data_IF_315860528011
#
_entry.id   IF_315860528011
#
_cell.length_a   1.000
_cell.length_b   1.000
_cell.length_c   1.000
_cell.angle_alpha   90.00
_cell.angle_beta   90.00
_cell.angle_gamma   90.00
#
_symmetry.space_group_name_H-M   'P 1'
#
loop_
_entity.id
_entity.type
_entity.pdbx_description
1 polymer ?
#
# COMPACT_ATOMS: atom_id res chain seq x y z
N UNK A 1 1.14 -9.36 22.43
CA UNK A 1 0.29 -8.26 22.43
C UNK A 1 -0.93 -7.68 22.62
N UNK A 2 -1.56 -6.21 22.37
CA UNK A 2 -2.41 -6.26 23.25
C UNK A 2 -3.46 -6.05 22.46
N UNK A 3 -4.73 -6.52 22.98
CA UNK A 3 -6.05 -6.24 22.24
C UNK A 3 -6.58 -5.24 21.53
N UNK A 4 -5.82 -3.97 21.67
CA UNK A 4 -6.09 -2.49 21.43
C UNK A 4 -5.36 -2.53 20.03
N UNK A 5 -4.07 -2.97 20.25
CA UNK A 5 -3.05 -3.16 18.76
C UNK A 5 -3.86 -4.20 17.61
N UNK A 6 -4.77 -5.47 18.12
CA UNK A 6 -5.20 -6.03 17.52
C UNK A 6 -6.14 -5.64 16.68
N UNK A 7 -7.05 -5.25 17.32
CA UNK A 7 -8.38 -4.10 16.73
C UNK A 7 -7.58 -3.11 15.50
N UNK A 8 -6.75 -2.35 16.11
CA UNK A 8 -6.14 -1.39 15.25
C UNK A 8 -5.69 -2.13 13.75
N UNK A 9 -4.76 -2.86 13.55
CA UNK A 9 -4.95 -3.67 12.57
C UNK A 9 -5.66 -4.03 11.91
N UNK A 10 -6.82 -4.77 12.82
CA UNK A 10 -8.07 -5.34 11.71
C UNK A 10 -8.96 -4.17 11.24
N UNK A 11 -9.42 -2.93 11.68
CA UNK A 11 -9.99 -1.97 10.98
C UNK A 11 -9.14 -1.25 9.57
N UNK A 12 -7.27 -1.43 10.09
CA UNK A 12 -7.32 -1.03 8.78
C UNK A 12 -7.13 -1.87 7.72
N UNK A 13 -6.93 -3.59 8.05
CA UNK A 13 -6.99 -4.33 7.02
C UNK A 13 -7.90 -4.08 6.28
N UNK A 14 -9.09 -4.48 6.90
CA UNK A 14 -10.92 -4.25 6.67
C UNK A 14 -11.10 -2.99 5.64
N UNK A 15 -10.34 -2.02 5.80
CA UNK A 15 -10.54 -0.82 5.07
C UNK A 15 -9.43 -0.79 4.02
N UNK A 16 -8.62 -1.20 3.75
CA UNK A 16 -7.82 -1.87 2.92
C UNK A 16 -8.43 -2.32 1.67
N UNK A 17 -8.99 -3.80 2.64
CA UNK A 17 -9.79 -4.38 1.66
C UNK A 17 -10.85 -4.09 0.91
N UNK A 18 -11.45 -3.33 1.21
CA UNK A 18 -12.95 -2.20 0.58
C UNK A 18 -12.23 -1.39 -0.09
N UNK A 19 -11.28 -1.21 -0.44
CA UNK A 19 -10.23 0.01 -1.12
C UNK A 19 -11.02 1.43 -0.74
N UNK A 20 -11.38 1.56 0.55
CA UNK A 20 -12.03 2.41 0.92
C UNK A 20 -10.75 3.00 1.74
N UNK A 21 -10.77 4.59 0.94
CA UNK A 21 -9.64 5.94 0.98
C UNK A 21 -10.31 6.58 2.62
N UNK A 22 -11.78 6.65 2.82
CA UNK A 22 -12.27 7.20 3.86
C UNK A 22 -11.77 6.14 5.33
N UNK A 23 -12.13 5.03 5.05
CA UNK A 23 -11.92 3.92 6.47
C UNK A 23 -10.74 4.35 6.71
N UNK A 24 -9.86 3.94 5.76
CA UNK A 24 -8.16 4.07 5.65
C UNK A 24 -7.79 5.19 6.55
N UNK A 25 -8.24 6.53 6.36
CA UNK A 25 -8.22 7.35 6.81
C UNK A 25 -8.53 8.07 8.11
N UNK A 26 -9.50 7.18 8.49
CA UNK A 26 -9.98 7.02 9.82
C UNK A 26 -9.55 5.92 10.72
N UNK A 27 -8.61 5.28 9.93
CA UNK A 27 -8.02 4.26 11.14
C UNK A 27 -6.11 4.97 11.38
N UNK A 28 -6.02 5.81 10.43
CA UNK A 28 -4.59 5.99 10.79
C UNK A 28 -4.54 7.50 11.57
N UNK A 29 -3.59 7.97 12.34
CA UNK A 29 -3.30 8.97 13.22
C UNK A 29 -3.43 10.61 12.53
N UNK A 30 -3.51 11.82 12.41
CA UNK A 30 -3.16 13.10 11.66
C UNK A 30 -1.95 12.96 11.59
N UNK A 31 -0.62 12.87 11.95
CA UNK A 31 0.71 12.63 11.43
C UNK A 31 1.35 11.60 11.18
N UNK A 32 0.33 10.53 10.83
CA UNK A 32 0.79 9.18 9.78
C UNK A 32 1.90 9.41 8.81
N UNK A 33 2.47 8.59 9.19
CA UNK A 33 3.95 8.17 7.66
C UNK A 33 3.48 7.05 7.22
N UNK A 34 3.24 7.41 5.78
CA UNK A 34 3.51 6.43 5.32
C UNK A 34 4.47 6.08 3.81
N UNK A 35 5.02 4.69 4.31
CA UNK A 35 6.40 4.46 3.64
C UNK A 35 6.00 3.38 2.38
N UNK A 36 6.00 3.87 1.09
CA UNK A 36 5.64 3.02 -0.11
C UNK A 36 6.78 2.25 -0.30
N UNK A 37 7.11 1.28 -0.95
CA UNK A 37 7.95 0.36 -1.18
C UNK A 37 8.24 0.40 -2.43
N UNK A 38 7.76 1.07 -3.16
CA UNK A 38 7.84 1.85 -4.75
C UNK A 38 7.65 3.04 -4.63
N UNK A 39 8.30 3.58 -5.97
CA UNK A 39 9.83 3.10 -7.12
C UNK A 39 10.57 2.09 -6.16
N UNK A 40 10.87 1.32 -6.26
CA UNK A 40 12.67 0.70 -6.06
C UNK A 40 13.46 1.35 -6.46
N UNK A 41 14.94 2.28 -5.63
CA UNK A 41 15.42 1.47 -4.56
C UNK A 41 14.85 2.06 -3.38
N UNK A 42 14.68 3.46 -3.37
CA UNK A 42 14.19 4.21 -1.99
C UNK A 42 12.54 4.41 -1.88
N UNK A 43 11.81 3.87 -2.73
CA UNK A 43 10.32 3.89 -2.55
C UNK A 43 10.37 5.65 -2.59
N UNK A 44 9.01 5.85 -1.83
CA UNK A 44 8.23 6.70 -1.30
C UNK A 44 7.65 7.11 -0.22
N UNK A 45 8.27 8.24 0.34
CA UNK A 45 7.31 8.49 1.87
C UNK A 45 6.20 9.79 1.63
N UNK A 46 5.24 9.74 2.64
CA UNK A 46 4.27 10.69 2.84
C UNK A 46 3.94 10.74 3.82
N UNK A 47 3.68 12.15 4.22
CA UNK A 47 3.50 12.76 5.85
C UNK A 47 2.26 13.19 5.88
N UNK A 48 1.94 12.66 6.52
CA UNK A 48 0.19 13.90 7.20
C UNK A 48 -0.62 13.17 6.04
N UNK A 49 -1.69 13.36 6.76
CA UNK A 49 -3.26 12.87 5.92
C UNK A 49 -3.24 13.26 4.76
N UNK A 50 -3.09 14.47 4.06
CA UNK A 50 -3.45 14.86 2.74
C UNK A 50 -2.60 14.01 1.90
N UNK A 51 -1.18 14.13 1.83
CA UNK A 51 -0.54 13.27 1.07
C UNK A 51 -0.57 11.58 1.35
N UNK A 52 -0.97 11.01 2.32
CA UNK A 52 -0.95 9.79 2.43
C UNK A 52 -2.43 9.98 1.77
N UNK A 53 -3.45 10.30 1.92
CA UNK A 53 -4.86 10.70 0.98
C UNK A 53 -4.49 9.91 -0.05
N UNK A 54 -3.61 11.20 -0.56
CA UNK A 54 -3.65 11.54 -2.09
C UNK A 54 -2.73 9.82 -2.91
N UNK A 55 -2.10 9.50 -1.90
CA UNK A 55 -1.58 8.32 -2.19
C UNK A 55 -2.62 7.16 -2.30
N UNK A 56 -3.30 7.00 -1.55
CA UNK A 56 -4.95 5.46 -1.66
C UNK A 56 -5.50 6.00 -2.97
N UNK A 57 -6.31 7.19 -3.17
CA UNK A 57 -7.03 7.67 -4.18
C UNK A 57 -6.42 7.34 -5.74
N UNK A 58 -4.84 7.66 -5.80
CA UNK A 58 -4.41 7.10 -6.98
C UNK A 58 -3.85 5.83 -7.11
N UNK A 59 -3.73 5.28 -6.37
CA UNK A 59 -3.23 3.68 -5.68
C UNK A 59 -4.53 2.52 -6.26
N UNK A 60 -5.57 2.80 -5.53
CA UNK A 60 -7.19 2.50 -6.02
C UNK A 60 -7.34 2.84 -7.26
N UNK A 61 -7.35 4.02 -7.91
CA UNK A 61 -7.77 4.70 -9.34
C UNK A 61 -6.89 4.13 -10.03
N UNK A 62 -5.66 3.70 -9.89
CA UNK A 62 -4.65 3.00 -10.82
C UNK A 62 -5.29 1.49 -11.03
N UNK A 63 -5.69 0.98 -10.55
CA UNK A 63 -6.07 -0.78 -10.57
C UNK A 63 -5.10 -1.28 -10.07
N UNK A 64 -4.03 -0.79 -9.21
CA UNK A 64 -2.29 -1.47 -9.05
C UNK A 64 -2.98 -2.70 -8.00
N UNK A 65 -4.26 -2.68 -7.60
CA UNK A 65 -4.42 -4.11 -7.25
C UNK A 65 -4.90 -5.47 -7.74
N UNK A 66 -5.05 -4.80 -8.96
CA UNK A 66 -5.45 -6.29 -9.83
C UNK A 66 -4.46 -6.66 -10.84
N UNK A 67 -3.15 -5.68 -10.61
CA UNK A 67 -1.44 -6.07 -11.31
C UNK A 67 -0.94 -6.77 -10.26
N UNK A 68 -1.17 -6.60 -9.03
CA UNK A 68 -0.40 -7.50 -7.99
C UNK A 68 -1.41 -8.78 -7.72
N UNK A 69 -0.84 -9.86 -8.48
CA UNK A 69 -1.37 -11.17 -8.16
C UNK A 69 -0.25 -11.52 -6.74
N UNK A 70 -0.82 -11.49 -5.53
CA UNK A 70 -0.50 -12.08 -4.26
C UNK A 70 -0.06 -13.50 -4.37
N UNK A 71 0.90 -13.74 -3.65
CA UNK A 71 0.96 -14.57 -2.81
C UNK A 71 2.48 -15.44 -3.06
N UNK A 72 3.51 -14.94 -2.37
CA UNK A 72 5.04 -15.92 -2.18
C UNK A 72 6.50 -15.14 -2.33
N UNK A 73 7.46 -15.60 -1.91
CA UNK A 73 8.52 -14.57 -2.03
C UNK A 73 9.34 -14.63 -3.19
N UNK A 74 10.10 -13.60 -3.74
CA UNK A 74 11.00 -13.65 -4.69
C UNK A 74 10.71 -13.58 -6.26
N UNK A 75 11.02 -12.49 -6.30
CA UNK A 75 11.41 -12.15 -7.92
C UNK A 75 10.73 -13.39 -9.19
N UNK A 76 10.01 -12.61 -9.88
CA UNK A 76 10.41 -13.00 -11.50
C UNK A 76 9.69 -11.43 -11.95
N UNK A 77 10.29 -10.48 -12.67
CA UNK A 77 10.01 -9.81 -13.56
C UNK A 77 10.46 -10.47 -14.87
N UNK A 78 9.18 -10.73 -15.91
CA UNK A 78 9.06 -12.07 -17.39
C UNK A 78 9.46 -10.45 -18.05
N UNK A 79 10.27 -9.24 -17.74
CA UNK A 79 10.69 -8.75 -18.96
C UNK A 79 12.10 -8.30 -19.02
N UNK A 80 12.68 -9.25 -18.96
CA UNK A 80 14.11 -9.37 -19.52
C UNK A 80 14.87 -10.57 -20.24
N UNK A 81 13.98 -11.21 -21.18
CA UNK A 81 13.93 -12.02 -22.46
C UNK A 81 14.51 -10.67 -23.66
N UNK A 82 15.06 -9.94 -23.91
CA UNK A 82 15.23 -9.24 -24.85
C UNK A 82 16.83 -8.71 -25.05
N UNK A 83 17.95 -9.38 -24.70
CA UNK A 83 19.03 -9.15 -25.06
C UNK A 83 19.83 -10.69 -24.11
N UNK A 84 19.91 -11.88 -25.04
CA UNK A 84 21.22 -12.33 -25.48
C UNK A 84 21.06 -13.73 -26.09
N UNK A 85 22.21 -13.83 -27.53
CA UNK A 85 22.20 -14.71 -28.15
C UNK A 85 22.74 -15.96 -27.39
#
# INVERSE_FOLDING_TARGET
>A
MTESTLKAIQQFNDAFNRLDVNAIMAAITEDCVFENTYPPPDGERYEGRAAVRAFWERFFASGNLRNRGGGGPLGFCRRCHRAIG
#
